data_IF_823671282888
#
_entry.id   IF_823671282888
#
_cell.length_a   1.000
_cell.length_b   1.000
_cell.length_c   1.000
_cell.angle_alpha   90.00
_cell.angle_beta   90.00
_cell.angle_gamma   90.00
#
_symmetry.space_group_name_H-M   'P 1'
#
loop_
_entity.id
_entity.type
_entity.pdbx_description
1 polymer ?
#
# COMPACT_ATOMS: atom_id res chain seq x y z
N UNK A 1 4.10 -47.50 -14.53
CA UNK A 1 5.01 -46.37 -15.19
C UNK A 1 3.65 -45.51 -15.83
N UNK A 2 4.22 -44.46 -15.01
CA UNK A 2 3.04 -43.28 -15.24
C UNK A 2 3.97 -41.86 -15.62
N UNK A 3 4.00 -41.84 -16.91
CA UNK A 3 5.54 -40.75 -17.41
C UNK A 3 4.43 -39.72 -17.65
N UNK A 4 4.02 -39.32 -17.00
CA UNK A 4 3.22 -37.65 -16.80
C UNK A 4 4.48 -36.74 -17.45
N UNK A 5 4.15 -36.44 -18.33
CA UNK A 5 4.97 -35.37 -18.87
C UNK A 5 4.49 -33.94 -17.89
N UNK A 6 5.43 -33.02 -17.59
CA UNK A 6 5.36 -32.20 -16.50
C UNK A 6 5.47 -30.91 -18.39
N UNK A 7 3.95 -29.58 -17.43
CA UNK A 7 4.38 -28.54 -18.56
C UNK A 7 4.39 -27.49 -17.74
N UNK A 8 5.68 -26.71 -17.83
CA UNK A 8 5.87 -25.51 -17.10
C UNK A 8 5.91 -24.13 -18.16
N UNK A 9 4.83 -23.81 -17.98
CA UNK A 9 4.47 -22.26 -18.65
C UNK A 9 5.05 -21.35 -18.01
N UNK A 10 5.49 -20.07 -18.79
CA UNK A 10 6.02 -18.73 -18.29
C UNK A 10 5.07 -17.83 -18.76
N UNK A 11 4.33 -16.98 -18.09
CA UNK A 11 3.97 -16.14 -17.91
C UNK A 11 4.45 -14.74 -17.90
N UNK A 12 4.08 -13.94 -18.58
CA UNK A 12 5.26 -13.01 -19.02
C UNK A 12 3.69 -11.74 -18.44
N UNK A 13 4.07 -11.04 -17.46
CA UNK A 13 3.03 -9.89 -17.31
C UNK A 13 4.05 -8.13 -17.99
N UNK A 14 2.90 -7.90 -18.86
CA UNK A 14 3.40 -6.64 -19.50
C UNK A 14 2.77 -5.53 -18.19
N UNK A 15 3.69 -5.06 -17.46
CA UNK A 15 3.54 -3.41 -17.25
C UNK A 15 3.12 -3.02 -17.98
N UNK A 16 2.05 -1.97 -17.30
CA UNK A 16 1.22 -1.10 -17.92
C UNK A 16 1.54 0.24 -17.42
N UNK A 17 2.02 0.76 -19.01
CA UNK A 17 2.38 2.17 -18.91
C UNK A 17 1.32 2.57 -18.64
N UNK A 18 1.51 3.02 -17.13
CA UNK A 18 -0.12 4.01 -16.73
C UNK A 18 0.62 5.42 -17.30
N UNK A 19 -0.13 5.79 -18.30
CA UNK A 19 -0.33 6.96 -18.75
C UNK A 19 -1.03 7.73 -17.59
N UNK A 20 -0.42 8.46 -16.93
CA UNK A 20 -0.81 9.29 -16.20
C UNK A 20 -2.38 9.73 -16.43
N UNK A 21 -3.21 9.30 -16.02
CA UNK A 21 -4.65 9.70 -16.43
C UNK A 21 -5.02 10.89 -15.27
N UNK A 22 -5.49 11.82 -15.63
CA UNK A 22 -5.32 13.07 -14.77
C UNK A 22 -6.89 12.81 -13.98
N UNK A 23 -6.33 12.83 -13.19
CA UNK A 23 -7.48 12.07 -12.10
C UNK A 23 -8.25 13.61 -11.61
N UNK A 24 -9.41 13.00 -11.59
CA UNK A 24 -10.38 14.55 -10.63
C UNK A 24 -10.23 14.61 -9.72
N UNK A 25 -10.43 15.72 -9.54
CA UNK A 25 -9.98 16.02 -7.63
C UNK A 25 -10.86 14.92 -7.24
N UNK A 26 -10.55 14.14 -5.94
CA UNK A 26 -11.63 13.67 -5.24
C UNK A 26 -12.33 14.12 -4.67
N UNK A 27 -13.14 13.51 -4.58
CA UNK A 27 -14.58 13.83 -4.07
C UNK A 27 -14.73 13.17 -2.45
N UNK A 28 -15.08 14.70 -1.36
CA UNK A 28 -14.53 13.99 0.18
C UNK A 28 -15.77 13.33 0.11
N UNK A 29 -17.20 13.89 -0.49
CA UNK A 29 -18.10 12.63 -0.32
C UNK A 29 -18.26 11.39 -0.71
N UNK A 30 -17.49 10.96 -1.64
CA UNK A 30 -17.33 9.63 -2.17
C UNK A 30 -17.23 8.49 -1.12
N UNK A 31 -18.13 7.65 -1.61
CA UNK A 31 -17.89 6.81 -0.02
C UNK A 31 -17.06 5.25 -0.56
N UNK A 32 -16.84 4.65 0.38
CA UNK A 32 -15.34 3.63 0.21
C UNK A 32 -16.06 2.39 0.47
N UNK A 33 -16.32 1.90 -0.96
CA UNK A 33 -16.10 1.10 -1.68
C UNK A 33 -15.52 -0.92 -1.04
N UNK A 34 -14.54 -0.47 -0.45
CA UNK A 34 -13.50 -2.02 -0.32
C UNK A 34 -12.45 -1.32 0.05
N UNK A 35 -11.36 -1.89 1.57
CA UNK A 35 -10.41 -1.66 2.12
C UNK A 35 -9.72 -3.28 1.51
N UNK A 36 -8.26 -2.69 0.92
CA UNK A 36 -7.67 -3.88 0.92
C UNK A 36 -5.83 -3.52 1.69
N UNK A 37 -5.81 -4.27 2.79
CA UNK A 37 -4.37 -4.09 2.72
C UNK A 37 -2.90 -4.91 2.25
N UNK A 38 -2.44 -4.70 1.98
CA UNK A 38 -1.54 -5.03 1.34
C UNK A 38 0.48 -5.29 2.08
N UNK A 39 1.07 -6.38 2.03
CA UNK A 39 2.59 -6.51 2.33
C UNK A 39 3.40 -6.59 1.48
N UNK A 40 4.71 -5.80 1.43
CA UNK A 40 5.64 -6.07 0.33
C UNK A 40 6.91 -6.08 0.84
N UNK A 41 7.52 -6.49 0.49
CA UNK A 41 9.07 -6.80 0.82
C UNK A 41 9.83 -4.71 0.29
N UNK A 42 10.75 -5.12 1.46
CA UNK A 42 11.33 -3.44 1.67
C UNK A 42 12.69 -3.94 1.13
N UNK A 43 12.97 -4.04 0.32
CA UNK A 43 14.75 -3.80 -0.42
C UNK A 43 15.51 -2.75 -0.09
N UNK A 44 16.00 -2.79 1.42
CA UNK A 44 16.61 -1.47 1.14
C UNK A 44 18.18 -2.24 0.34
N UNK A 45 18.49 -0.75 -0.20
CA UNK A 45 19.65 -0.83 -0.49
C UNK A 45 21.15 -1.74 -0.13
N UNK A 46 21.24 -2.46 0.44
CA UNK A 46 22.27 -3.25 1.31
C UNK A 46 23.16 -2.94 0.72
N UNK A 47 23.53 -1.87 0.05
CA UNK A 47 24.76 -1.24 -1.22
C UNK A 47 25.86 -0.85 -0.46
N UNK A 48 26.01 -0.59 1.07
CA UNK A 48 27.08 0.42 1.33
C UNK A 48 27.30 -0.69 2.70
N UNK A 49 27.01 -1.87 2.89
CA UNK A 49 27.45 -2.77 4.36
C UNK A 49 28.34 -3.72 3.82
N UNK A 50 29.74 -3.83 4.09
CA UNK A 50 30.34 -4.69 3.56
C UNK A 50 29.72 -6.43 3.69
N UNK A 51 30.82 -7.17 3.42
CA UNK A 51 30.51 -8.53 3.41
C UNK A 51 30.62 -9.35 4.98
N UNK A 52 30.80 -8.71 6.00
CA UNK A 52 30.66 -8.88 7.39
C UNK A 52 29.58 -8.90 8.00
N UNK A 53 28.51 -7.53 7.42
CA UNK A 53 27.30 -7.02 7.94
C UNK A 53 25.93 -8.00 7.63
N UNK A 54 26.36 -8.94 6.86
CA UNK A 54 24.55 -9.30 6.58
C UNK A 54 24.69 -10.53 7.61
N UNK A 55 24.55 -10.42 8.76
CA UNK A 55 24.55 -11.12 10.01
C UNK A 55 22.71 -10.78 9.86
N UNK A 56 22.26 -11.73 9.52
CA UNK A 56 20.14 -12.14 9.71
C UNK A 56 19.67 -10.91 10.06
N UNK A 57 19.51 -9.91 8.98
CA UNK A 57 18.55 -8.70 9.28
C UNK A 57 17.05 -9.43 8.31
N UNK A 58 16.36 -9.44 9.46
CA UNK A 58 15.27 -9.74 9.18
C UNK A 58 14.49 -9.07 7.96
N UNK A 59 14.27 -9.40 6.57
CA UNK A 59 13.31 -8.92 5.54
C UNK A 59 12.47 -7.64 5.92
N UNK A 60 12.70 -6.35 5.69
CA UNK A 60 11.80 -5.13 6.45
C UNK A 60 10.31 -5.38 5.49
N UNK A 61 9.34 -5.13 5.74
CA UNK A 61 8.18 -5.39 5.27
C UNK A 61 7.12 -3.81 5.52
N UNK A 62 6.76 -3.44 4.28
CA UNK A 62 5.76 -2.35 3.83
C UNK A 62 4.55 -2.58 3.92
N UNK A 63 3.96 -1.85 5.14
CA UNK A 63 2.26 -2.19 5.05
C UNK A 63 1.48 -0.97 4.82
N UNK A 64 0.94 -1.39 3.61
CA UNK A 64 -0.14 -0.17 3.49
C UNK A 64 -1.21 -0.30 2.83
N UNK A 65 -2.40 0.28 2.92
CA UNK A 65 -3.69 0.09 2.65
C UNK A 65 -4.42 0.65 1.54
N UNK A 66 -4.88 0.12 0.53
CA UNK A 66 -5.91 0.93 -0.24
C UNK A 66 -7.57 1.09 -0.22
N UNK A 67 -7.47 2.45 -0.15
CA UNK A 67 -9.04 2.29 -0.14
C UNK A 67 -10.05 2.73 -1.60
N UNK A 68 -10.65 1.40 -2.53
CA UNK A 68 -11.50 2.23 -3.37
C UNK A 68 -12.62 2.81 -3.07
N UNK A 69 -12.99 3.66 -3.60
CA UNK A 69 -14.14 4.90 -3.75
C UNK A 69 -14.93 4.10 -4.98
N UNK A 70 -16.21 4.67 -4.38
CA UNK A 70 -17.61 4.23 -5.20
C UNK A 70 -17.28 4.96 -6.92
N UNK A 71 -16.51 6.34 -6.74
CA UNK A 71 -15.94 6.88 -8.03
C UNK A 71 -15.36 5.72 -8.72
N UNK A 72 -14.76 5.05 -8.23
CA UNK A 72 -13.19 4.29 -9.00
C UNK A 72 -12.02 4.66 -8.52
N UNK A 73 -11.90 6.28 -7.69
CA UNK A 73 -10.53 6.71 -6.94
C UNK A 73 -9.94 5.33 -6.08
N UNK A 74 -8.59 5.54 -6.00
CA UNK A 74 -7.66 4.71 -4.97
C UNK A 74 -7.32 6.21 -4.22
N UNK A 75 -7.25 5.84 -3.02
CA UNK A 75 -6.19 6.03 -1.73
C UNK A 75 -5.25 5.16 -1.53
N UNK A 76 -3.76 5.47 -0.85
CA UNK A 76 -3.22 4.67 -0.39
C UNK A 76 -2.58 5.33 0.88
N UNK A 77 -3.00 4.57 2.02
CA UNK A 77 -2.55 4.73 3.51
C UNK A 77 -1.33 4.07 3.74
N UNK A 78 -0.56 4.71 4.51
CA UNK A 78 0.89 3.78 5.04
C UNK A 78 1.60 4.62 5.93
N UNK A 79 2.04 3.63 7.38
CA UNK A 79 2.36 4.22 8.24
C UNK A 79 3.70 3.88 8.12
N UNK A 80 4.34 5.14 7.81
CA UNK A 80 5.90 5.52 7.60
C UNK A 80 6.98 4.91 8.72
N UNK A 81 8.10 4.55 8.59
CA UNK A 81 9.22 4.28 10.02
C UNK A 81 9.05 5.11 11.15
N UNK A 82 8.66 6.62 11.06
CA UNK A 82 9.04 7.63 11.56
C UNK A 82 7.43 7.77 12.39
N UNK A 83 6.47 6.76 11.80
CA UNK A 83 5.16 7.00 12.80
C UNK A 83 4.25 7.48 12.03
N UNK A 84 4.70 8.27 10.99
CA UNK A 84 3.55 9.06 10.62
C UNK A 84 2.87 8.16 9.46
N UNK A 85 1.71 8.94 9.26
CA UNK A 85 0.81 8.08 8.42
C UNK A 85 0.38 8.60 6.97
N UNK A 86 0.81 8.14 5.73
CA UNK A 86 0.95 9.03 4.69
C UNK A 86 -0.79 8.79 4.10
N UNK A 87 -1.19 10.16 3.35
CA UNK A 87 -2.46 9.46 2.21
C UNK A 87 -2.21 10.41 0.78
N UNK A 88 -2.01 9.58 0.51
CA UNK A 88 -1.78 9.79 -1.47
C UNK A 88 -3.32 9.38 -2.34
N UNK A 89 -3.89 10.18 -3.29
CA UNK A 89 -4.92 10.23 -3.43
C UNK A 89 -4.59 9.75 -5.20
N UNK A 90 -4.83 8.58 -5.64
CA UNK A 90 -4.38 8.32 -7.07
C UNK A 90 -3.22 8.08 -7.50
N UNK A 91 -2.07 7.42 -6.52
CA UNK A 91 -0.53 7.79 -6.45
C UNK A 91 -0.11 6.82 -7.71
N UNK A 92 0.44 7.26 -8.93
CA UNK A 92 1.15 6.90 -9.94
C UNK A 92 2.35 5.68 -9.47
N UNK A 93 1.75 4.46 -10.91
CA UNK A 93 2.54 3.55 -10.54
C UNK A 93 1.53 2.29 -9.09
N UNK A 94 0.38 3.12 -8.67
CA UNK A 94 -0.23 2.15 -7.64
C UNK A 94 -0.31 0.49 -8.43
N UNK A 95 -1.09 0.32 -9.47
CA UNK A 95 -0.88 -0.96 -10.20
C UNK A 95 0.36 -1.89 -9.91
N UNK A 96 1.74 -1.10 -10.78
CA UNK A 96 2.65 -1.99 -10.38
C UNK A 96 3.46 -2.33 -8.93
N UNK A 97 3.25 -1.72 -8.29
CA UNK A 97 2.95 -1.48 -6.79
C UNK A 97 2.59 -2.66 -5.88
N UNK A 98 1.43 -2.79 -6.55
CA UNK A 98 0.24 -3.78 -6.10
C UNK A 98 0.82 -5.27 -6.98
N UNK A 99 1.05 -5.48 -7.92
CA UNK A 99 1.61 -6.50 -8.66
C UNK A 99 3.10 -7.25 -7.13
N UNK A 100 3.95 -5.99 -7.25
CA UNK A 100 4.44 -6.78 -6.46
C UNK A 100 4.42 -6.98 -4.77
N UNK A 101 3.26 -6.92 -4.34
CA UNK A 101 2.90 -6.84 -2.91
C UNK A 101 2.12 -8.19 -2.89
N UNK A 102 1.71 -8.62 -1.71
CA UNK A 102 0.76 -9.63 -1.39
C UNK A 102 -0.56 -9.40 -0.37
N UNK A 103 -1.81 -9.41 -0.49
CA UNK A 103 -3.04 -8.92 -0.37
C UNK A 103 -2.66 -9.91 1.28
N UNK A 104 -2.61 -9.04 2.31
CA UNK A 104 -3.29 -9.90 3.48
C UNK A 104 -4.55 -9.83 3.67
N UNK A 105 -5.75 -8.76 3.38
CA UNK A 105 -6.61 -9.29 3.54
C UNK A 105 -7.36 -8.04 2.75
N UNK A 106 -8.69 -7.99 2.38
CA UNK A 106 -9.42 -7.32 1.52
C UNK A 106 -11.21 -7.53 2.12
N UNK A 107 -12.02 -6.44 2.40
CA UNK A 107 -12.93 -5.97 3.14
C UNK A 107 -13.90 -5.14 2.34
N UNK A 108 -14.97 -5.39 2.18
CA UNK A 108 -16.26 -4.56 1.77
C UNK A 108 -16.54 -3.59 2.68
N UNK A 109 -16.15 -1.96 2.67
CA UNK A 109 -16.54 -1.23 3.88
C UNK A 109 -17.95 -1.19 3.93
N UNK A 110 -18.03 -0.52 5.68
CA UNK A 110 -19.93 -0.17 5.47
C UNK A 110 -19.97 0.89 4.94
N UNK A 111 -21.43 0.69 4.33
CA UNK A 111 -22.04 1.81 3.48
C UNK A 111 -22.32 3.15 4.10
N UNK A 112 -22.00 4.03 3.40
CA UNK A 112 -21.59 5.29 3.76
C UNK A 112 -20.50 5.71 4.84
N UNK A 113 -19.51 5.32 4.84
CA UNK A 113 -18.29 5.58 5.12
C UNK A 113 -17.16 6.59 3.76
N UNK A 114 -17.41 7.39 3.97
CA UNK A 114 -16.54 8.62 3.06
C UNK A 114 -15.52 8.75 3.02
N UNK A 115 -14.60 9.18 2.28
CA UNK A 115 -13.31 9.88 2.08
C UNK A 115 -13.34 10.80 2.93
N UNK A 116 -13.84 11.84 3.73
CA UNK A 116 -13.85 12.93 4.42
C UNK A 116 -13.83 11.90 5.57
N UNK A 117 -15.01 10.94 6.68
CA UNK A 117 -14.49 10.31 7.72
C UNK A 117 -13.34 9.95 8.01
N UNK A 118 -12.70 9.09 6.47
CA UNK A 118 -11.29 8.21 7.14
C UNK A 118 -10.06 9.59 6.90
N UNK A 119 -10.36 10.54 6.44
CA UNK A 119 -9.26 11.65 6.58
C UNK A 119 -9.46 12.73 8.15
N UNK A 120 -11.08 12.63 8.69
CA UNK A 120 -11.28 12.48 9.69
C UNK A 120 -10.66 12.14 11.09
N UNK A 121 -10.66 10.38 11.15
CA UNK A 121 -10.13 9.40 11.83
C UNK A 121 -8.87 9.40 11.66
N UNK A 122 -7.88 9.56 10.35
CA UNK A 122 -6.41 9.71 10.58
C UNK A 122 -5.78 10.84 11.24
N UNK A 123 -6.64 12.05 11.04
CA UNK A 123 -6.26 13.32 12.14
C UNK A 123 -6.19 12.64 13.50
N UNK A 124 -7.23 12.10 13.76
CA UNK A 124 -7.69 11.84 15.02
C UNK A 124 -6.78 10.98 16.07
N UNK A 125 -6.43 9.51 14.95
CA UNK A 125 -5.66 8.92 15.89
C UNK A 125 -4.32 8.92 15.68
N UNK A 126 -3.81 10.13 14.97
CA UNK A 126 -2.54 10.00 14.81
C UNK A 126 -1.93 11.64 15.17
N UNK A 127 -2.48 12.89 15.70
CA UNK A 127 -2.32 13.96 16.69
C UNK A 127 -1.35 13.41 17.57
N UNK A 128 -1.55 12.07 18.41
CA UNK A 128 -0.86 12.09 19.99
C UNK A 128 0.23 11.73 19.43
N UNK A 129 1.41 12.74 19.36
CA UNK A 129 2.67 12.30 19.00
C UNK A 129 3.53 13.24 19.82
N UNK A 130 2.96 14.14 19.84
CA UNK A 130 3.99 15.74 19.97
C UNK A 130 3.67 16.37 21.30
N UNK A 131 3.55 15.88 22.65
CA UNK A 131 3.81 16.32 24.15
C UNK A 131 5.20 15.42 24.36
N UNK A 132 6.00 15.73 24.14
CA UNK A 132 6.75 15.70 24.88
C UNK A 132 7.08 16.98 26.13
N UNK A 133 6.67 16.67 27.02
CA UNK A 133 6.82 17.39 28.26
C UNK A 133 8.62 17.61 28.37
N UNK A 134 9.36 18.74 28.26
CA UNK A 134 10.61 19.14 28.92
C UNK A 134 10.44 19.09 30.66
N UNK A 135 10.88 18.73 31.33
CA UNK A 135 11.16 19.01 32.68
C UNK A 135 12.39 19.57 32.62
#
# INVERSE_FOLDING_TARGET
>A
DLDGKEVVGQVFGLASTDTAQATAPMDDADWILRVTQYVEEDVLDVALEGPEAASRTAPRRRYYVVLLTRGGAEVVTEKLEHGAVTWQENPIGLKDRNERAKVLRSEDAVPGITVRDMKVYKASCFSQGLTLHSK
#
